data_IF_947639080551
#
_entry.id   IF_947639080551
#
_cell.length_a   1.000
_cell.length_b   1.000
_cell.length_c   1.000
_cell.angle_alpha   90.00
_cell.angle_beta   90.00
_cell.angle_gamma   90.00
#
_symmetry.space_group_name_H-M   'P 1'
#
loop_
_entity.id
_entity.type
_entity.pdbx_description
1 polymer ?
#
# COMPACT_ATOMS: atom_id res chain seq x y z
N UNK A 1 -2.43 -0.86 -9.80
CA UNK A 1 -3.98 -0.95 -9.11
C UNK A 1 -4.19 -2.54 -7.84
N UNK A 2 -4.40 -1.89 -7.11
CA UNK A 2 -5.05 -3.11 -6.27
C UNK A 2 -6.51 -3.25 -5.96
N UNK A 3 -7.02 -4.69 -5.89
CA UNK A 3 -8.05 -5.18 -6.17
C UNK A 3 -8.37 -5.94 -4.58
N UNK A 4 -9.59 -5.69 -3.99
CA UNK A 4 -9.95 -6.56 -2.70
C UNK A 4 -10.81 -7.11 -2.82
N UNK A 5 -11.02 -8.21 -2.38
CA UNK A 5 -12.27 -9.31 -1.66
C UNK A 5 -13.28 -8.34 -0.82
N UNK A 6 -14.17 -8.37 -0.92
CA UNK A 6 -15.24 -7.88 0.31
C UNK A 6 -14.78 -7.71 1.15
N UNK A 7 -14.39 -6.62 2.01
CA UNK A 7 -13.68 -6.57 3.32
C UNK A 7 -14.77 -6.27 4.41
N UNK A 8 -15.11 -7.46 5.22
CA UNK A 8 -16.15 -7.17 6.65
C UNK A 8 -15.96 -6.02 7.19
N UNK A 9 -17.55 -5.52 7.41
CA UNK A 9 -17.29 -4.36 8.79
C UNK A 9 -16.80 -4.22 9.70
N UNK A 10 -16.70 -5.38 10.41
CA UNK A 10 -16.15 -5.79 11.72
C UNK A 10 -14.56 -5.48 11.38
N UNK A 11 -13.82 -5.68 10.28
CA UNK A 11 -12.83 -5.58 10.06
C UNK A 11 -12.06 -3.89 9.45
N UNK A 12 -13.29 -3.10 8.95
CA UNK A 12 -13.18 -1.87 9.16
C UNK A 12 -13.07 -0.99 10.12
N UNK A 13 -14.11 -1.32 10.74
CA UNK A 13 -14.69 -0.79 12.60
C UNK A 13 -12.71 -0.99 13.04
N UNK A 14 -12.35 -2.26 13.37
CA UNK A 14 -11.33 -2.32 14.07
C UNK A 14 -9.94 -1.41 13.15
N UNK A 15 -9.74 -1.35 12.24
CA UNK A 15 -9.06 -0.96 11.61
C UNK A 15 -9.13 0.92 12.18
N UNK A 16 -10.34 1.39 12.23
CA UNK A 16 -10.55 2.55 12.60
C UNK A 16 -10.42 3.04 14.25
N UNK A 17 -10.26 1.77 15.09
CA UNK A 17 -10.40 1.58 16.08
C UNK A 17 -8.83 1.93 16.91
N UNK A 18 -8.06 1.29 15.75
CA UNK A 18 -6.44 1.10 15.90
C UNK A 18 -5.90 2.61 15.63
N UNK A 19 -6.69 3.62 14.31
CA UNK A 19 -6.24 4.18 14.60
C UNK A 19 -5.08 4.86 13.71
N UNK A 20 -4.08 3.54 12.79
CA UNK A 20 -3.52 3.52 11.95
C UNK A 20 -3.77 4.17 10.86
N UNK A 21 -4.75 3.73 10.25
CA UNK A 21 -5.73 4.31 8.41
C UNK A 21 -5.78 5.90 8.83
N UNK A 22 -5.55 6.60 9.58
CA UNK A 22 -5.37 7.79 9.52
C UNK A 22 -3.96 8.49 9.56
N UNK A 23 -2.96 7.70 9.26
CA UNK A 23 -1.85 8.01 8.91
C UNK A 23 -1.31 7.90 7.46
N UNK A 24 -2.23 7.51 6.56
CA UNK A 24 -1.87 6.17 5.41
C UNK A 24 -3.30 7.60 4.47
N UNK A 25 -3.01 7.70 3.01
CA UNK A 25 -3.88 8.17 2.11
C UNK A 25 -4.66 6.92 1.56
N UNK A 26 -6.30 7.62 1.96
CA UNK A 26 -7.28 6.47 1.71
C UNK A 26 -7.43 5.01 2.42
N UNK A 27 -6.89 5.30 3.79
CA UNK A 27 -6.90 4.31 4.57
C UNK A 27 -6.01 2.74 4.09
N UNK A 28 -5.48 3.02 3.05
CA UNK A 28 -4.80 1.75 2.50
C UNK A 28 -3.49 1.40 2.99
N UNK A 29 -3.27 0.05 3.31
CA UNK A 29 -2.16 -0.56 4.12
C UNK A 29 -2.28 -1.87 3.44
N UNK A 30 -1.14 -2.21 2.73
CA UNK A 30 -1.28 -3.88 2.21
C UNK A 30 -0.40 -4.98 2.69
N UNK A 31 -0.14 -4.24 3.39
CA UNK A 31 0.75 -5.22 4.62
C UNK A 31 0.23 -5.63 6.30
N UNK A 32 -0.91 -4.65 6.51
CA UNK A 32 -1.61 -4.70 7.43
C UNK A 32 -2.19 -6.34 7.84
N UNK A 33 -1.96 -6.68 9.19
CA UNK A 33 -2.21 -8.43 9.16
C UNK A 33 -4.13 -8.18 9.04
N UNK A 34 -4.89 -7.45 9.00
CA UNK A 34 -5.95 -7.40 9.02
C UNK A 34 -6.61 -7.29 7.13
N UNK A 35 -6.60 -6.53 6.49
CA UNK A 35 -6.39 -6.07 5.01
C UNK A 35 -5.57 -6.88 4.54
N UNK A 36 -4.50 -7.27 4.57
CA UNK A 36 -3.96 -8.20 3.82
C UNK A 36 -4.35 -9.58 3.42
N UNK A 37 -4.96 -10.73 4.09
CA UNK A 37 -5.37 -11.65 3.76
C UNK A 37 -6.89 -11.10 2.54
N UNK A 38 -7.64 -9.88 2.59
CA UNK A 38 -8.84 -9.69 1.50
C UNK A 38 -8.07 -9.06 0.21
N UNK A 39 -6.49 -8.78 0.09
CA UNK A 39 -6.05 -8.30 -1.14
C UNK A 39 -6.21 -9.52 -2.11
N UNK A 40 -6.83 -9.16 -3.18
CA UNK A 40 -6.97 -10.22 -4.40
C UNK A 40 -5.63 -10.17 -5.39
N UNK A 41 -5.64 -8.67 -5.69
CA UNK A 41 -4.52 -8.83 -7.01
C UNK A 41 -3.50 -7.66 -6.85
N UNK A 42 -2.67 -7.22 -6.76
CA UNK A 42 -1.72 -5.94 -7.16
C UNK A 42 -1.13 -6.14 -8.55
N UNK A 43 -1.86 -5.11 -9.42
CA UNK A 43 -1.27 -4.96 -10.43
C UNK A 43 -0.31 -4.13 -10.58
N UNK A 44 1.25 -4.06 -10.59
CA UNK A 44 2.30 -2.86 -10.63
C UNK A 44 3.29 -3.92 -9.68
N UNK A 45 3.91 -3.22 -8.97
CA UNK A 45 4.97 -3.32 -7.86
C UNK A 45 4.23 -3.22 -6.74
N UNK A 46 4.59 -3.48 -5.66
CA UNK A 46 4.27 -3.66 -4.67
C UNK A 46 4.50 -2.56 -3.74
N UNK A 47 5.85 -2.08 -3.72
CA UNK A 47 6.59 -1.42 -3.31
C UNK A 47 6.22 0.56 -4.01
N UNK A 48 5.61 0.16 -5.04
CA UNK A 48 5.05 1.58 -5.63
C UNK A 48 3.90 1.97 -4.93
N UNK A 49 3.16 0.92 -4.42
CA UNK A 49 1.57 0.92 -3.43
C UNK A 49 1.90 1.61 -2.39
N UNK A 50 3.13 0.93 -1.66
CA UNK A 50 3.67 1.41 -0.29
C UNK A 50 4.45 2.43 -0.47
N UNK A 51 4.51 3.31 -1.43
CA UNK A 51 4.82 4.71 -1.57
C UNK A 51 6.55 4.95 -1.85
N UNK A 52 7.13 3.83 -2.24
CA UNK A 52 7.86 4.18 -3.23
C UNK A 52 9.10 3.02 -4.07
N UNK A 53 8.48 3.87 -5.35
CA UNK A 53 9.12 2.57 -6.46
C UNK A 53 10.45 2.33 -6.79
N UNK A 54 11.09 1.63 -5.79
CA UNK A 54 12.63 1.62 -5.74
C UNK A 54 13.09 1.53 -6.82
N UNK A 55 12.91 0.43 -8.31
CA UNK A 55 13.37 0.64 -9.45
C UNK A 55 13.25 1.96 -10.22
N UNK A 56 11.95 2.54 -10.05
CA UNK A 56 12.18 3.60 -10.53
C UNK A 56 13.19 4.94 -9.73
N UNK A 57 13.25 4.87 -8.47
CA UNK A 57 14.38 5.92 -7.29
C UNK A 57 15.62 5.51 -7.69
N UNK A 58 16.12 4.24 -8.05
CA UNK A 58 17.14 3.79 -8.19
C UNK A 58 17.58 4.58 -10.08
N UNK A 59 16.76 4.16 -10.59
CA UNK A 59 17.29 4.94 -12.02
C UNK A 59 17.12 5.80 -11.92
N UNK A 60 16.46 7.01 -11.18
CA UNK A 60 16.16 8.68 -11.62
C UNK A 60 17.67 9.13 -10.60
N UNK A 61 18.00 8.38 -9.57
CA UNK A 61 19.40 8.66 -8.60
C UNK A 61 20.36 8.32 -9.49
N UNK A 62 21.12 7.55 -10.57
CA UNK A 62 21.64 7.48 -11.53
C UNK A 62 21.60 8.68 -12.60
N UNK A 63 20.10 8.63 -12.74
CA UNK A 63 20.20 10.07 -14.38
C UNK A 63 20.17 11.00 -13.15
N UNK A 64 20.57 11.42 -12.11
CA UNK A 64 20.46 12.86 -11.75
C UNK A 64 22.08 12.74 -11.54
N UNK A 65 22.88 12.07 -11.09
CA UNK A 65 23.98 12.00 -10.98
C UNK A 65 25.40 12.16 -12.27
N UNK A 66 24.91 12.11 -13.42
CA UNK A 66 25.22 12.28 -14.22
C UNK A 66 25.22 13.39 -15.24
N UNK A 67 24.19 14.72 -14.87
CA UNK A 67 24.56 16.18 -15.19
C UNK A 67 25.55 16.78 -13.50
#
# INVERSE_FOLDING_TARGET
>A
MVYFHDIPDEVIDNLIEEGITFNVAGGLMLEHPLTLPFVEAVVGATDTVMGLSKALTEKLIWEAQQQ
#
